data_IF_772614880239
#
_entry.id   IF_772614880239
#
_cell.length_a   1.000
_cell.length_b   1.000
_cell.length_c   1.000
_cell.angle_alpha   90.00
_cell.angle_beta   90.00
_cell.angle_gamma   90.00
#
_symmetry.space_group_name_H-M   'P 1'
#
loop_
_entity.id
_entity.type
_entity.pdbx_description
1 polymer ?
#
# COMPACT_ATOMS: atom_id res chain seq x y z
N UNK A 1 -15.96 -38.63 78.41
CA UNK A 1 -14.51 -39.00 78.10
C UNK A 1 -14.02 -38.75 77.32
N UNK A 2 -12.73 -37.72 77.65
CA UNK A 2 -11.97 -36.90 76.23
C UNK A 2 -10.43 -38.38 75.77
N UNK A 3 -11.07 -38.42 74.40
CA UNK A 3 -9.89 -39.02 74.11
C UNK A 3 -8.83 -38.00 73.71
N UNK A 4 -7.75 -37.44 73.56
CA UNK A 4 -6.54 -36.90 73.25
C UNK A 4 -6.21 -37.40 72.51
N UNK A 5 -5.64 -37.25 71.25
CA UNK A 5 -4.93 -37.22 70.17
C UNK A 5 -3.56 -36.12 70.37
N UNK A 6 -2.25 -36.01 69.94
CA UNK A 6 -0.98 -35.62 70.20
C UNK A 6 -1.12 -34.68 68.99
N UNK A 7 -0.46 -33.24 69.35
CA UNK A 7 0.31 -32.20 68.75
C UNK A 7 1.41 -32.55 67.89
N UNK A 8 1.00 -32.93 66.43
CA UNK A 8 2.77 -33.47 65.78
C UNK A 8 3.10 -31.83 65.31
N UNK A 9 4.18 -31.06 65.52
CA UNK A 9 4.71 -29.98 65.04
C UNK A 9 5.09 -29.82 63.67
N UNK A 10 5.01 -31.08 62.93
CA UNK A 10 5.16 -30.53 61.39
C UNK A 10 4.05 -30.36 60.45
N UNK A 11 2.96 -30.04 60.79
CA UNK A 11 1.61 -29.32 59.69
C UNK A 11 2.05 -28.01 59.53
N UNK A 12 3.10 -27.95 58.34
CA UNK A 12 3.06 -26.85 57.44
C UNK A 12 2.65 -27.16 56.43
N UNK A 13 1.53 -26.24 56.11
CA UNK A 13 0.25 -26.92 54.86
C UNK A 13 0.97 -27.31 53.82
N UNK A 14 0.15 -27.81 53.13
CA UNK A 14 -0.50 -27.49 51.57
C UNK A 14 -1.21 -28.85 51.06
N UNK A 15 -2.60 -28.39 51.00
CA UNK A 15 -3.95 -28.98 51.25
C UNK A 15 -4.11 -29.66 49.40
N UNK A 16 -3.63 -29.76 48.66
CA UNK A 16 -3.81 -30.13 47.21
C UNK A 16 -3.56 -30.46 46.19
N UNK A 17 -2.17 -31.03 46.20
CA UNK A 17 -1.44 -31.76 45.49
C UNK A 17 -1.48 -33.16 45.36
N UNK A 18 -1.98 -34.20 44.93
CA UNK A 18 -1.36 -35.47 43.97
C UNK A 18 -2.12 -37.08 44.61
N UNK A 19 -2.78 -37.32 43.79
CA UNK A 19 -2.31 -38.87 43.38
C UNK A 19 -4.10 -39.74 43.44
N UNK A 20 -4.67 -39.87 42.05
CA UNK A 20 -5.43 -40.80 41.44
C UNK A 20 -6.48 -41.53 41.61
N UNK A 21 -7.15 -41.45 40.82
CA UNK A 21 -7.15 -43.19 41.07
C UNK A 21 -7.15 -43.81 39.90
N UNK A 22 -6.79 -45.32 39.58
CA UNK A 22 -6.28 -46.26 38.11
C UNK A 22 -7.43 -47.00 37.32
N UNK A 23 -6.89 -46.43 36.38
CA UNK A 23 -8.10 -46.94 35.43
C UNK A 23 -8.92 -48.44 35.39
N UNK A 24 -10.19 -48.29 35.15
CA UNK A 24 -11.00 -49.09 34.69
C UNK A 24 -10.79 -49.81 33.76
N UNK A 25 -10.70 -51.13 33.29
CA UNK A 25 -10.86 -52.45 32.67
C UNK A 25 -12.14 -51.81 31.76
N UNK A 26 -12.40 -51.21 30.77
CA UNK A 26 -13.45 -51.18 30.25
C UNK A 26 -13.89 -52.10 28.67
N UNK A 27 -14.81 -53.18 28.66
CA UNK A 27 -15.01 -54.55 27.66
C UNK A 27 -14.94 -53.95 26.44
N UNK A 28 -14.13 -54.51 25.21
CA UNK A 28 -13.87 -54.40 24.02
C UNK A 28 -15.19 -54.75 23.19
N UNK A 29 -15.99 -55.77 23.62
CA UNK A 29 -17.04 -55.83 23.28
C UNK A 29 -18.50 -55.14 23.10
N UNK A 30 -18.55 -54.16 23.36
CA UNK A 30 -19.90 -53.31 23.57
C UNK A 30 -19.41 -52.19 22.12
N UNK A 31 -18.70 -51.96 21.83
CA UNK A 31 -18.25 -51.04 20.68
C UNK A 31 -18.49 -51.67 19.54
N UNK A 32 -18.65 -53.01 18.80
CA UNK A 32 -18.88 -53.25 17.53
C UNK A 32 -20.56 -53.12 16.98
N UNK A 33 -21.49 -52.77 17.58
CA UNK A 33 -22.74 -52.91 17.39
C UNK A 33 -23.65 -51.32 16.84
N UNK A 34 -22.90 -49.77 16.52
CA UNK A 34 -23.10 -49.06 15.94
C UNK A 34 -22.14 -48.55 15.00
N UNK A 35 -22.63 -49.12 13.40
CA UNK A 35 -22.32 -48.04 12.03
C UNK A 35 -20.98 -47.00 12.45
N UNK A 36 -20.25 -47.82 11.48
CA UNK A 36 -19.19 -47.15 11.06
C UNK A 36 -18.95 -45.78 10.46
N UNK A 37 -18.11 -44.60 11.20
CA UNK A 37 -18.11 -43.50 10.63
C UNK A 37 -17.32 -43.32 9.05
N UNK A 38 -18.23 -42.87 8.09
CA UNK A 38 -17.22 -42.80 6.85
C UNK A 38 -16.47 -41.99 7.12
N UNK A 39 -14.77 -42.54 7.28
CA UNK A 39 -13.22 -41.60 6.75
C UNK A 39 -14.06 -40.53 5.68
N UNK A 40 -13.94 -39.32 6.41
CA UNK A 40 -13.81 -38.03 5.21
C UNK A 40 -12.47 -38.07 5.20
N UNK A 41 -11.99 -38.46 3.81
CA UNK A 41 -11.03 -38.02 3.47
C UNK A 41 -10.42 -36.11 3.28
N UNK A 42 -9.83 -36.11 4.59
CA UNK A 42 -9.57 -34.59 4.93
C UNK A 42 -8.70 -34.16 3.19
N UNK A 43 -9.31 -33.69 2.54
CA UNK A 43 -8.25 -33.14 1.32
C UNK A 43 -7.10 -32.22 2.00
N UNK A 44 -6.40 -32.07 2.00
CA UNK A 44 -5.58 -30.78 2.12
C UNK A 44 -5.79 -29.64 1.24
N UNK A 45 -5.93 -29.05 1.97
CA UNK A 45 -6.19 -27.47 0.83
C UNK A 45 -5.43 -27.26 -0.09
N UNK A 46 -6.10 -27.06 -1.36
CA UNK A 46 -5.43 -26.74 -2.62
C UNK A 46 -4.65 -25.29 -2.48
N UNK A 47 -3.62 -25.46 -2.86
CA UNK A 47 -2.47 -24.35 -2.60
C UNK A 47 -3.19 -23.60 -3.73
N UNK A 48 -3.56 -22.14 -2.70
CA UNK A 48 -3.87 -20.93 -3.92
C UNK A 48 -2.98 -20.81 -5.20
N UNK A 49 -3.61 -20.33 -6.14
CA UNK A 49 -2.90 -19.97 -7.41
C UNK A 49 -2.20 -18.82 -7.73
N UNK A 50 -0.78 -19.18 -8.03
CA UNK A 50 -0.15 -17.89 -8.00
C UNK A 50 -0.69 -16.57 -8.22
N UNK A 51 -0.38 -15.61 -7.71
CA UNK A 51 -1.29 -14.26 -8.20
C UNK A 51 -0.33 -13.91 -9.48
N UNK A 52 -1.45 -13.07 -10.14
CA UNK A 52 -1.19 -13.03 -11.83
C UNK A 52 0.18 -12.25 -12.01
N UNK A 53 1.22 -11.71 -12.94
CA UNK A 53 1.84 -10.96 -12.92
C UNK A 53 2.03 -9.68 -12.63
N UNK A 54 2.45 -9.19 -12.07
CA UNK A 54 2.27 -7.45 -11.73
C UNK A 54 2.80 -6.74 -13.39
N UNK A 55 1.22 -6.01 -13.60
CA UNK A 55 1.86 -5.22 -14.58
C UNK A 55 3.16 -4.24 -14.62
N UNK A 56 3.83 -4.05 -15.42
CA UNK A 56 4.90 -3.14 -15.71
C UNK A 56 4.53 -1.65 -15.53
N UNK A 57 4.98 -0.76 -14.45
CA UNK A 57 4.54 0.36 -13.91
C UNK A 57 4.65 1.30 -14.81
N UNK A 58 5.87 1.18 -15.59
CA UNK A 58 6.11 1.90 -17.20
C UNK A 58 5.30 1.87 -18.15
N UNK A 59 4.83 1.16 -18.31
CA UNK A 59 3.94 0.44 -19.77
C UNK A 59 1.98 0.86 -19.19
N UNK A 60 2.43 0.46 -18.18
CA UNK A 60 0.71 1.05 -17.32
C UNK A 60 0.70 2.93 -17.66
N UNK A 61 1.89 3.34 -17.20
CA UNK A 61 1.77 5.16 -16.58
C UNK A 61 1.51 5.67 -18.04
N UNK A 62 2.57 5.20 -19.27
CA UNK A 62 2.51 5.71 -20.65
C UNK A 62 0.57 5.32 -21.24
N UNK A 63 0.05 4.03 -21.25
CA UNK A 63 -1.22 3.80 -21.42
C UNK A 63 -1.87 5.03 -20.23
N UNK A 64 -1.81 5.98 -19.19
CA UNK A 64 -2.50 6.30 -18.42
C UNK A 64 -2.82 7.49 -18.79
N UNK A 65 -1.51 7.93 -19.75
CA UNK A 65 -0.80 9.21 -19.85
C UNK A 65 -1.62 9.76 -21.63
N UNK A 66 -2.37 8.28 -21.97
CA UNK A 66 -3.19 9.10 -23.35
C UNK A 66 -4.17 8.27 -23.25
N UNK A 67 -4.64 8.41 -21.84
CA UNK A 67 -6.33 7.76 -21.74
C UNK A 67 -6.92 9.21 -21.27
N UNK A 68 -7.43 9.76 -22.56
CA UNK A 68 -8.18 11.07 -22.63
C UNK A 68 -10.09 11.03 -21.95
N UNK A 69 -10.06 9.72 -21.28
CA UNK A 69 -11.09 9.37 -20.76
C UNK A 69 -11.08 9.61 -19.18
N UNK A 70 -11.74 10.85 -18.63
CA UNK A 70 -11.07 11.56 -17.34
C UNK A 70 -11.75 10.68 -16.20
N UNK A 71 -11.66 9.55 -15.65
CA UNK A 71 -12.38 8.55 -14.96
C UNK A 71 -11.99 8.75 -13.67
N UNK A 72 -10.71 8.94 -13.27
CA UNK A 72 -10.17 9.03 -11.69
C UNK A 72 -9.28 9.90 -12.08
N UNK A 73 -9.79 10.87 -11.02
CA UNK A 73 -9.51 12.14 -9.89
C UNK A 73 -7.71 11.88 -9.85
N UNK A 74 -7.07 13.02 -10.81
CA UNK A 74 -5.59 12.89 -11.69
C UNK A 74 -4.66 13.15 -10.54
N UNK A 75 -4.48 11.54 -9.86
CA UNK A 75 -3.68 11.30 -8.40
C UNK A 75 -2.57 12.29 -8.85
N UNK A 76 -2.10 12.79 -6.95
CA UNK A 76 -1.18 13.62 -7.00
C UNK A 76 0.47 12.71 -7.41
N UNK A 77 0.69 11.60 -7.68
CA UNK A 77 1.60 11.12 -8.94
C UNK A 77 1.72 11.35 -10.38
N UNK A 78 0.20 11.20 -10.66
CA UNK A 78 0.23 11.84 -12.20
C UNK A 78 0.75 13.50 -12.29
N UNK A 79 0.24 14.29 -11.45
CA UNK A 79 0.75 15.82 -11.44
C UNK A 79 2.44 16.28 -10.96
N UNK A 80 2.76 15.42 -10.41
CA UNK A 80 4.34 15.56 -10.43
C UNK A 80 4.88 14.95 -11.87
N UNK A 81 4.93 13.93 -12.31
CA UNK A 81 5.33 13.37 -13.90
C UNK A 81 4.86 14.69 -14.67
N UNK A 82 3.83 15.14 -14.84
CA UNK A 82 3.20 15.83 -15.84
C UNK A 82 4.21 17.17 -15.87
N UNK A 83 4.21 18.02 -14.63
CA UNK A 83 5.60 19.09 -14.12
C UNK A 83 6.96 18.45 -15.08
N UNK A 84 7.47 17.36 -14.44
CA UNK A 84 8.80 17.16 -15.11
C UNK A 84 8.72 16.68 -16.41
N UNK A 85 7.92 16.31 -17.22
CA UNK A 85 7.82 15.94 -18.46
C UNK A 85 7.83 17.95 -18.99
N UNK A 86 6.94 18.73 -18.76
CA UNK A 86 6.69 19.74 -19.18
C UNK A 86 7.80 20.73 -19.25
N UNK A 87 8.61 20.95 -17.51
CA UNK A 87 9.69 21.19 -17.57
C UNK A 87 10.86 20.87 -18.45
N UNK A 88 10.86 19.23 -18.84
CA UNK A 88 12.17 18.95 -19.99
C UNK A 88 11.70 19.79 -21.47
N UNK A 89 10.44 19.46 -21.21
CA UNK A 89 9.91 19.74 -22.76
C UNK A 89 10.19 21.43 -23.38
N UNK A 90 10.40 22.17 -22.01
CA UNK A 90 10.40 23.54 -22.02
C UNK A 90 11.57 23.89 -22.25
N UNK A 91 12.53 23.26 -21.19
CA UNK A 91 14.26 23.24 -21.59
C UNK A 91 14.79 23.39 -23.19
N UNK A 92 14.41 21.88 -23.14
CA UNK A 92 14.46 21.41 -24.67
C UNK A 92 13.77 22.79 -25.77
N UNK A 93 13.02 22.69 -25.47
CA UNK A 93 12.56 24.16 -26.47
C UNK A 93 13.47 25.38 -26.55
N UNK A 94 13.51 25.57 -25.34
CA UNK A 94 13.75 27.29 -24.97
C UNK A 94 16.22 26.74 -25.53
N UNK A 95 16.25 25.54 -25.05
CA UNK A 95 17.92 25.24 -25.68
C UNK A 95 17.58 25.51 -26.69
N UNK A 96 16.97 24.74 -27.49
CA UNK A 96 17.61 24.74 -29.12
C UNK A 96 17.08 25.76 -29.49
N UNK A 97 15.89 26.98 -29.06
CA UNK A 97 15.68 28.04 -29.53
C UNK A 97 16.99 28.93 -29.47
N UNK A 98 17.69 29.20 -28.04
CA UNK A 98 18.74 29.14 -28.17
C UNK A 98 20.12 29.24 -29.00
N UNK A 99 20.51 28.03 -28.88
CA UNK A 99 21.52 27.61 -29.70
C UNK A 99 20.87 27.68 -31.35
N UNK A 100 19.64 28.30 -31.63
CA UNK A 100 19.51 28.67 -33.09
C UNK A 100 19.81 30.21 -33.22
N UNK A 101 19.78 30.96 -32.19
CA UNK A 101 19.98 32.06 -32.31
C UNK A 101 21.57 32.87 -32.16
N UNK A 102 22.38 31.46 -31.86
CA UNK A 102 23.93 31.59 -32.25
C UNK A 102 24.17 31.33 -33.63
N UNK A 103 23.41 31.13 -34.73
CA UNK A 103 23.22 30.64 -35.33
C UNK A 103 23.08 32.00 -36.69
N UNK A 104 22.80 33.19 -36.14
CA UNK A 104 22.33 34.03 -36.74
C UNK A 104 23.91 35.48 -36.35
N UNK A 105 23.87 35.54 -35.02
CA UNK A 105 25.19 36.31 -34.74
C UNK A 105 25.69 35.89 -33.57
N UNK A 106 26.12 36.19 -32.57
CA UNK A 106 27.13 36.60 -30.91
C UNK A 106 26.10 36.95 -30.47
N UNK A 107 25.62 38.17 -30.79
CA UNK A 107 25.09 39.09 -29.82
C UNK A 107 23.32 38.35 -29.75
N UNK A 108 22.81 38.05 -30.49
CA UNK A 108 21.44 38.03 -30.91
C UNK A 108 21.49 36.55 -29.72
N UNK A 109 22.62 35.69 -30.41
CA UNK A 109 22.92 34.14 -28.79
C UNK A 109 23.04 34.73 -27.42
N UNK A 110 24.02 35.54 -27.15
CA UNK A 110 23.77 36.51 -26.46
C UNK A 110 22.12 36.08 -25.31
N UNK A 111 22.05 37.53 -25.89
CA UNK A 111 20.72 38.40 -25.69
C UNK A 111 19.58 36.92 -25.18
N UNK A 112 19.81 36.16 -26.41
CA UNK A 112 18.64 34.98 -26.22
C UNK A 112 18.72 34.09 -24.90
N UNK A 113 20.15 33.80 -24.55
CA UNK A 113 20.79 32.89 -23.57
C UNK A 113 19.74 33.44 -22.20
N UNK A 114 19.89 35.02 -22.05
CA UNK A 114 19.53 35.55 -20.78
C UNK A 114 17.79 35.59 -20.62
N UNK A 115 17.03 35.80 -21.65
CA UNK A 115 15.89 35.77 -22.32
C UNK A 115 15.20 34.41 -21.69
N UNK A 116 15.65 33.46 -22.34
CA UNK A 116 15.39 31.99 -22.62
C UNK A 116 15.52 31.52 -20.61
N UNK A 117 16.91 31.91 -19.97
CA UNK A 117 16.96 31.63 -18.41
C UNK A 117 16.07 32.07 -17.66
N UNK A 118 16.05 33.63 -18.09
CA UNK A 118 14.66 34.21 -17.06
C UNK A 118 13.25 33.52 -17.63
N UNK A 119 13.14 33.14 -18.74
CA UNK A 119 11.45 32.57 -19.20
C UNK A 119 11.07 31.24 -18.74
N UNK A 120 12.41 30.53 -18.84
CA UNK A 120 12.30 29.33 -18.08
C UNK A 120 11.98 29.27 -16.51
N UNK A 121 12.89 30.14 -15.48
CA UNK A 121 12.25 30.28 -14.49
C UNK A 121 10.48 30.94 -13.95
N UNK A 122 10.38 31.77 -14.98
CA UNK A 122 9.02 32.62 -14.57
C UNK A 122 8.34 31.40 -15.12
N UNK A 123 8.53 30.76 -16.05
CA UNK A 123 7.14 29.15 -16.75
C UNK A 123 7.10 28.51 -16.01
N UNK A 124 8.32 27.83 -15.43
CA UNK A 124 8.37 26.84 -14.64
C UNK A 124 7.79 27.01 -13.23
N UNK A 125 7.91 28.30 -12.48
CA UNK A 125 7.29 28.78 -11.34
C UNK A 125 5.86 29.18 -11.46
N UNK A 126 4.98 29.61 -12.90
CA UNK A 126 4.08 29.22 -13.27
C UNK A 126 3.20 28.24 -13.54
N UNK A 127 3.70 27.36 -13.91
CA UNK A 127 3.87 25.61 -13.73
C UNK A 127 3.62 25.25 -12.71
N UNK A 128 4.15 25.41 -11.60
CA UNK A 128 4.12 25.13 -10.01
C UNK A 128 2.92 25.57 -9.61
N UNK A 129 2.83 26.91 -9.57
CA UNK A 129 1.46 27.39 -9.12
C UNK A 129 0.42 26.85 -9.87
N UNK A 130 0.46 26.88 -10.81
CA UNK A 130 -1.53 26.00 -11.69
C UNK A 130 -1.15 24.92 -11.21
N UNK A 131 0.09 23.62 -11.07
CA UNK A 131 -0.57 22.68 -11.10
C UNK A 131 -0.98 22.40 -8.92
N UNK A 132 -0.40 23.64 -8.72
CA UNK A 132 -0.68 23.47 -6.69
C UNK A 132 -2.04 23.91 -6.80
N UNK A 133 -2.61 24.65 -8.12
CA UNK A 133 -3.89 24.93 -7.99
C UNK A 133 -4.97 23.87 -8.63
N UNK A 134 -4.48 23.22 -9.35
CA UNK A 134 -5.18 21.78 -10.36
C UNK A 134 -5.40 20.86 -8.75
N UNK A 135 -4.52 20.53 -8.30
CA UNK A 135 -4.31 19.75 -6.92
C UNK A 135 -5.45 19.73 -5.96
N UNK A 136 -5.49 21.13 -5.76
CA UNK A 136 -6.67 21.86 -4.66
C UNK A 136 -7.51 21.86 -4.99
N UNK A 137 -8.12 21.84 -6.42
CA UNK A 137 -9.19 21.82 -6.32
C UNK A 137 -9.71 20.57 -6.88
N UNK A 138 -8.90 19.43 -7.14
CA UNK A 138 -9.30 17.90 -6.83
C UNK A 138 -9.18 17.50 -5.50
N UNK A 139 -8.26 17.82 -4.50
CA UNK A 139 -8.63 17.77 -3.02
C UNK A 139 -9.67 18.39 -2.56
N UNK A 140 -9.90 19.33 -2.79
CA UNK A 140 -11.64 20.24 -2.13
C UNK A 140 -12.83 18.93 -2.83
N UNK A 141 -13.06 18.71 -3.90
CA UNK A 141 -13.83 17.85 -4.95
C UNK A 141 -14.16 16.62 -4.09
N UNK A 142 -12.76 15.55 -3.44
CA UNK A 142 -13.08 14.33 -2.58
C UNK A 142 -13.18 14.57 -1.17
N UNK A 143 -13.40 16.22 -0.53
CA UNK A 143 -13.45 16.42 1.06
C UNK A 143 -15.26 16.35 0.90
N UNK A 144 -15.78 17.06 -0.31
CA UNK A 144 -17.05 17.31 -0.20
C UNK A 144 -17.80 16.24 -0.39
N UNK A 145 -17.30 15.24 -1.44
CA UNK A 145 -17.94 14.12 -1.43
C UNK A 145 -18.20 12.59 -0.32
N UNK A 146 -16.89 13.33 0.70
CA UNK A 146 -16.15 12.71 2.18
C UNK A 146 -17.75 12.68 2.91
N UNK A 147 -18.01 13.79 2.87
CA UNK A 147 -18.71 14.17 4.06
C UNK A 147 -20.30 13.81 3.62
N UNK A 148 -20.63 13.68 2.55
CA UNK A 148 -22.14 12.93 2.16
C UNK A 148 -22.60 11.83 2.49
N UNK A 149 -21.09 11.21 2.81
CA UNK A 149 -21.64 9.38 3.10
C UNK A 149 -21.27 9.00 4.40
N UNK A 150 -21.81 10.27 5.23
CA UNK A 150 -21.74 10.26 6.90
C UNK A 150 -22.84 11.12 7.24
#
# INVERSE_FOLDING_TARGET
>A
MSNQQPYDPNVSGNVWEQSQPTGNVWDQQAMEAWGTPAQQQQQAPAAPPPPPPAPNPVAVYFRSLFDFTFGSLLTLRAVKIAYLVLLIALGVLLLTDTIGAFTIDAGTGVLRLFTSAVLFLAVATALRVALEVAVAVVRSSEEIRSQLHR
#
